data_IF_180812443352
#
_entry.id   IF_180812443352
#
_cell.length_a   1.000
_cell.length_b   1.000
_cell.length_c   1.000
_cell.angle_alpha   90.00
_cell.angle_beta   90.00
_cell.angle_gamma   90.00
#
_symmetry.space_group_name_H-M   'P 1'
#
loop_
_entity.id
_entity.type
_entity.pdbx_description
1 polymer ?
#
# COMPACT_ATOMS: atom_id res chain seq x y z
N UNK A 1 14.36 11.04 -8.98
CA UNK A 1 13.64 11.13 -8.08
C UNK A 1 12.92 10.02 -7.62
N UNK A 2 13.34 9.37 -6.80
CA UNK A 2 13.19 7.78 -6.06
C UNK A 2 11.58 8.05 -5.37
N UNK A 3 10.69 7.43 -6.14
CA UNK A 3 9.55 7.02 -5.78
C UNK A 3 9.16 6.14 -4.65
N UNK A 4 9.00 6.25 -3.30
CA UNK A 4 8.04 4.69 -2.65
C UNK A 4 6.57 4.83 -2.84
N UNK A 5 6.11 3.64 -2.75
CA UNK A 5 4.78 2.78 -2.71
C UNK A 5 4.67 2.68 -1.11
N UNK A 6 3.75 2.98 -0.60
CA UNK A 6 3.30 3.10 0.75
C UNK A 6 1.56 2.48 0.54
N UNK A 7 1.27 1.94 1.24
CA UNK A 7 -0.50 1.43 1.20
C UNK A 7 -0.36 2.02 3.14
N UNK A 8 -1.52 2.36 2.94
CA UNK A 8 -2.32 2.96 4.23
C UNK A 8 -3.48 1.63 4.67
N UNK A 9 -3.13 1.53 5.45
CA UNK A 9 -3.92 0.07 6.40
C UNK A 9 -4.61 0.82 7.45
N UNK A 10 -5.75 -0.23 7.95
CA UNK A 10 -5.76 -0.05 9.69
C UNK A 10 -6.44 -1.86 10.10
N UNK A 11 -5.80 -1.66 11.64
CA UNK A 11 -6.26 -3.04 12.17
C UNK A 11 -7.46 -3.41 12.01
N UNK A 12 -8.85 -2.83 12.00
CA UNK A 12 -9.58 -3.30 11.73
C UNK A 12 -10.77 -3.47 10.78
N UNK A 13 -9.84 -3.06 9.48
CA UNK A 13 -9.71 -4.03 8.54
C UNK A 13 -9.61 -4.95 8.01
N UNK A 14 -10.51 -5.85 7.28
CA UNK A 14 -10.28 -6.93 6.87
C UNK A 14 -9.27 -7.66 5.56
N UNK A 15 -9.91 -6.49 4.84
CA UNK A 15 -9.42 -6.63 3.57
C UNK A 15 -8.13 -6.11 3.31
N UNK A 16 -7.58 -5.16 4.36
CA UNK A 16 -6.38 -4.78 4.76
C UNK A 16 -5.45 -5.64 5.17
N UNK A 17 -5.52 -6.66 5.81
CA UNK A 17 -5.17 -7.80 6.85
C UNK A 17 -4.56 -8.92 5.55
N UNK A 18 -6.01 -8.73 4.25
CA UNK A 18 -5.89 -9.81 3.19
C UNK A 18 -4.50 -9.16 2.26
N UNK A 19 -4.80 -8.18 2.32
CA UNK A 19 -3.62 -7.22 1.40
C UNK A 19 -2.48 -6.98 1.78
N UNK A 20 -2.20 -6.85 2.87
CA UNK A 20 -0.83 -7.36 3.94
C UNK A 20 -0.18 -8.68 3.07
N UNK A 21 -0.79 -9.75 3.59
CA UNK A 21 -0.53 -11.22 3.65
C UNK A 21 -0.50 -11.40 2.29
N UNK A 22 -0.87 -10.85 1.05
CA UNK A 22 -0.66 -11.10 -0.37
C UNK A 22 0.72 -10.15 -0.46
N UNK A 23 1.11 -8.96 -0.14
CA UNK A 23 2.07 -8.54 -0.20
C UNK A 23 3.64 -9.09 0.52
N UNK A 24 3.26 -9.55 1.82
CA UNK A 24 3.90 -10.31 2.13
C UNK A 24 4.55 -12.08 1.38
N UNK A 25 3.76 -12.61 1.35
CA UNK A 25 3.46 -13.94 0.14
C UNK A 25 4.59 -13.15 -0.89
N UNK A 26 4.06 -12.41 -1.38
CA UNK A 26 4.86 -11.97 -2.51
C UNK A 26 6.26 -11.00 -2.43
N UNK A 27 6.17 -11.21 -1.62
CA UNK A 27 7.91 -10.65 -1.30
C UNK A 27 7.71 -8.83 -1.29
N UNK A 28 6.48 -8.30 -1.72
CA UNK A 28 6.86 -7.14 -1.58
C UNK A 28 6.86 -5.93 -0.84
N UNK A 29 6.74 -6.70 0.70
CA UNK A 29 6.91 -5.56 1.70
C UNK A 29 8.54 -4.97 2.03
N UNK A 30 9.33 -5.58 0.93
CA UNK A 30 10.55 -4.69 0.35
C UNK A 30 10.39 -3.63 -0.23
N UNK A 31 9.93 -3.39 -0.80
CA UNK A 31 9.16 -2.10 -2.27
C UNK A 31 8.29 -1.69 -1.83
N UNK A 32 7.28 -1.92 -1.16
CA UNK A 32 6.53 -0.72 -0.22
C UNK A 32 6.44 -0.80 0.85
N UNK A 33 5.83 0.45 1.49
CA UNK A 33 5.85 0.67 2.99
C UNK A 33 4.33 0.70 3.55
N UNK A 34 4.63 -0.14 4.74
CA UNK A 34 2.93 -0.36 5.55
C UNK A 34 2.73 0.88 6.46
N UNK A 35 1.75 2.23 6.14
CA UNK A 35 1.42 2.73 6.91
C UNK A 35 -0.11 2.36 7.91
N UNK A 36 0.29 2.07 9.07
CA UNK A 36 -1.21 1.96 9.95
C UNK A 36 -1.79 3.04 10.36
N UNK A 37 -2.95 3.52 10.09
CA UNK A 37 -3.56 4.48 10.16
C UNK A 37 -3.97 3.87 11.55
N UNK A 38 -4.47 3.03 12.25
CA UNK A 38 -4.69 2.65 13.63
C UNK A 38 -3.17 3.55 14.22
N UNK A 39 -2.62 3.84 14.33
CA UNK A 39 -1.32 4.67 14.81
C UNK A 39 -1.49 6.14 15.03
N UNK A 40 -0.92 6.43 15.77
CA UNK A 40 -0.89 8.06 16.04
C UNK A 40 -0.64 8.69 14.60
N UNK A 41 0.72 8.16 14.69
CA UNK A 41 1.57 8.90 13.12
C UNK A 41 0.94 8.47 12.03
N UNK A 42 0.37 7.22 11.93
CA UNK A 42 -0.19 6.88 10.34
C UNK A 42 -1.52 7.67 10.52
N UNK A 43 -2.41 7.51 11.56
CA UNK A 43 -3.52 8.56 11.51
C UNK A 43 -3.43 10.32 11.13
N UNK A 44 -2.44 10.74 11.73
CA UNK A 44 -1.51 12.01 11.25
C UNK A 44 -1.47 11.91 10.01
N UNK A 45 -0.58 11.11 9.47
CA UNK A 45 -0.17 11.21 8.27
C UNK A 45 -1.63 11.13 7.06
N UNK A 46 -2.83 10.10 6.87
CA UNK A 46 -3.42 10.11 6.46
C UNK A 46 -4.81 11.05 6.82
N UNK A 47 -4.74 11.69 7.78
CA UNK A 47 -5.31 13.50 7.80
C UNK A 47 -4.81 14.14 7.29
N UNK A 48 -3.36 14.43 7.32
CA UNK A 48 -2.63 15.31 6.99
C UNK A 48 -2.25 15.34 5.19
N UNK A 49 -3.07 13.94 4.18
CA UNK A 49 -3.10 13.27 2.99
C UNK A 49 -4.59 13.50 2.73
N UNK A 50 -5.41 13.46 3.32
CA UNK A 50 -7.10 13.42 2.92
C UNK A 50 -7.07 12.16 2.67
N UNK A 51 -6.55 10.82 3.14
CA UNK A 51 -6.87 9.94 3.24
C UNK A 51 -8.24 9.30 4.14
N UNK A 52 -9.03 9.01 3.38
CA UNK A 52 -10.21 9.06 4.05
C UNK A 52 -11.03 7.33 3.93
N UNK A 53 -10.49 6.42 2.72
CA UNK A 53 -10.66 4.98 3.31
C UNK A 53 -9.38 4.26 3.11
N UNK A 54 -9.40 3.09 3.79
CA UNK A 54 -8.67 1.75 3.70
C UNK A 54 -9.08 0.73 3.22
N UNK A 55 -8.51 -0.23 2.60
CA UNK A 55 -6.48 0.16 2.05
C UNK A 55 -6.47 1.62 1.24
N UNK A 56 -5.38 2.38 1.18
CA UNK A 56 -5.16 3.18 -0.06
C UNK A 56 -3.68 3.01 -0.28
N UNK A 57 -3.63 3.22 -1.60
CA UNK A 57 -2.08 3.20 -2.02
C UNK A 57 -1.57 4.37 -2.24
N UNK A 58 -0.34 4.86 -1.63
CA UNK A 58 -0.07 6.25 -1.70
C UNK A 58 1.16 5.95 -2.41
N UNK A 59 1.61 7.00 -2.76
CA UNK A 59 3.42 7.12 -3.32
C UNK A 59 3.81 8.24 -2.92
N UNK A 60 4.87 8.18 -2.00
CA UNK A 60 5.57 9.18 -1.26
C UNK A 60 6.81 9.53 -1.73
N UNK A 61 7.37 10.92 -3.04
CA UNK A 61 8.11 11.27 -2.87
C UNK A 61 9.59 11.91 -2.28
N UNK A 62 11.18 11.78 -2.72
CA UNK A 62 11.73 11.81 -1.74
C UNK A 62 11.70 13.43 -1.09
N UNK A 63 11.04 14.38 -1.39
CA UNK A 63 10.82 15.75 -0.83
C UNK A 63 9.52 15.87 -0.29
N UNK A 64 9.05 14.59 0.34
CA UNK A 64 7.84 14.43 1.42
C UNK A 64 6.42 14.56 0.47
N UNK A 65 6.26 15.07 -1.10
CA UNK A 65 4.72 14.81 -1.79
C UNK A 65 4.59 13.77 -1.53
N UNK A 66 3.16 13.61 -0.82
CA UNK A 66 2.39 12.35 -0.84
C UNK A 66 1.48 12.69 -2.57
N UNK A 67 0.77 11.82 -3.05
CA UNK A 67 -0.26 11.20 -4.08
C UNK A 67 -0.84 9.87 -3.62
N UNK A 68 -2.35 10.09 -4.24
CA UNK A 68 -2.97 8.70 -3.79
C UNK A 68 -2.00 8.16 -5.10
N UNK A 69 -1.91 6.48 -5.75
CA UNK A 69 -1.76 6.08 -6.57
C UNK A 69 -2.99 5.81 -6.99
N UNK A 70 -3.22 6.30 -8.81
CA UNK A 70 -3.75 5.64 -9.77
C UNK A 70 -4.29 4.37 -9.53
N UNK A 71 -5.35 3.84 -10.59
CA UNK A 71 -5.81 2.37 -9.92
C UNK A 71 -4.87 1.28 -10.70
N UNK A 72 -4.31 2.08 -11.76
CA UNK A 72 -2.99 0.95 -12.42
C UNK A 72 -2.06 0.47 -11.58
N UNK A 73 -1.23 1.89 -11.08
CA UNK A 73 -0.47 1.77 -10.07
C UNK A 73 -0.89 0.99 -8.80
N UNK A 74 -2.15 0.78 -8.63
CA UNK A 74 -2.10 0.05 -7.11
C UNK A 74 -2.64 -1.57 -8.22
N UNK A 75 -3.05 -1.77 -9.06
CA UNK A 75 -3.08 -2.71 -9.94
C UNK A 75 -1.48 -3.58 -10.44
N UNK A 76 -1.19 -2.80 -10.80
CA UNK A 76 0.75 -3.35 -10.99
C UNK A 76 1.40 -3.56 -9.50
N UNK A 77 1.10 -2.93 -8.44
CA UNK A 77 1.71 -3.77 -7.38
C UNK A 77 0.87 -4.74 -7.11
N UNK A 78 -0.72 -4.75 -7.00
CA UNK A 78 -0.83 -6.63 -7.20
C UNK A 78 -0.50 -7.50 -8.26
N UNK A 79 -0.13 -6.90 -8.97
CA UNK A 79 0.24 -8.10 -10.09
C UNK A 79 1.64 -8.43 -10.81
N UNK A 80 2.13 -7.64 -9.76
CA UNK A 80 3.61 -8.65 -10.06
C UNK A 80 3.79 -10.20 -9.14
N UNK A 81 2.46 -9.97 -9.00
CA UNK A 81 2.04 -12.02 -9.64
C UNK A 81 3.35 -12.30 -11.27
N UNK A 82 4.14 -12.94 -11.14
CA UNK A 82 4.44 -14.07 -11.88
C UNK A 82 3.17 -14.86 -11.76
N UNK A 83 2.33 -14.76 -13.38
CA UNK A 83 1.61 -15.60 -13.88
C UNK A 83 1.47 -16.86 -13.30
N UNK A 84 0.27 -17.37 -13.61
CA UNK A 84 -0.48 -19.00 -13.07
C UNK A 84 0.71 -19.43 -13.77
N UNK A 85 1.19 -20.45 -12.57
CA UNK A 85 1.78 -21.87 -12.45
C UNK A 85 0.51 -22.66 -12.71
N UNK A 86 -0.06 -22.71 -13.79
CA UNK A 86 -1.16 -23.87 -14.22
C UNK A 86 -0.61 -25.13 -13.67
N UNK A 87 -1.25 -25.60 -12.73
CA UNK A 87 -1.29 -27.17 -12.28
C UNK A 87 -1.66 -27.83 -13.79
N UNK A 88 -0.03 -28.40 -14.29
CA UNK A 88 -0.51 -29.55 -15.32
C UNK A 88 -0.16 -30.88 -14.52
#
# INVERSE_FOLDING_TARGET
MTEIKAVVVTDTCPYCEMLQAKLAREGLLKKVKIINASTEEGLAFAQQHGIREVPECVVVTENGQVRICSEQEFKQLLKDEHGPKSLR
#
